data_IF_571952507956
#
_entry.id   IF_571952507956
#
_cell.length_a   1.000
_cell.length_b   1.000
_cell.length_c   1.000
_cell.angle_alpha   90.00
_cell.angle_beta   90.00
_cell.angle_gamma   90.00
#
_symmetry.space_group_name_H-M   'P 1'
#
loop_
_entity.id
_entity.type
_entity.pdbx_description
1 polymer ?
#
# COMPACT_ATOMS: atom_id res chain seq x y z
N UNK A 1 0.50 -0.24 4.92
CA UNK A 1 1.07 1.40 5.50
C UNK A 1 1.18 2.29 4.37
N UNK A 2 -0.38 2.81 4.79
CA UNK A 2 -0.85 4.46 4.37
C UNK A 2 0.89 5.15 3.72
N UNK A 3 0.88 5.33 2.31
CA UNK A 3 1.53 5.87 1.93
C UNK A 3 2.52 7.40 2.82
N UNK A 4 3.32 7.94 2.91
CA UNK A 4 3.72 8.66 3.39
C UNK A 4 3.43 10.33 3.15
N UNK A 5 2.36 10.52 4.26
CA UNK A 5 1.86 12.27 3.59
C UNK A 5 3.13 12.98 3.58
N UNK A 6 3.00 13.97 2.71
CA UNK A 6 3.74 14.86 2.72
C UNK A 6 3.86 15.70 3.96
N UNK A 7 4.82 15.61 5.09
CA UNK A 7 4.72 15.96 6.68
C UNK A 7 4.85 17.43 6.29
N UNK A 8 4.22 18.48 6.44
CA UNK A 8 4.78 20.14 6.27
C UNK A 8 5.94 20.05 7.57
N UNK A 9 7.10 20.39 7.32
CA UNK A 9 8.01 20.59 8.23
C UNK A 9 7.79 22.04 9.01
N UNK A 10 6.40 21.75 9.28
CA UNK A 10 5.75 22.51 10.49
C UNK A 10 6.01 22.24 11.97
N UNK A 11 6.93 22.24 13.15
CA UNK A 11 6.95 22.05 14.67
C UNK A 11 5.73 22.07 15.42
N UNK A 12 5.64 21.11 15.89
CA UNK A 12 4.27 20.86 16.87
C UNK A 12 4.43 21.84 17.72
N UNK A 13 3.60 22.55 18.27
CA UNK A 13 3.66 23.95 18.91
C UNK A 13 2.96 23.53 20.69
N UNK A 14 1.86 22.92 20.50
CA UNK A 14 0.85 22.31 21.71
C UNK A 14 0.06 21.02 21.11
N UNK A 15 -0.34 20.41 21.94
CA UNK A 15 -1.47 19.83 22.03
C UNK A 15 -2.73 19.90 21.28
N UNK A 16 -2.97 21.13 21.62
CA UNK A 16 -4.06 20.99 20.52
C UNK A 16 -3.99 21.47 19.13
N UNK A 17 -3.18 21.57 18.76
CA UNK A 17 -2.47 21.29 17.52
C UNK A 17 -2.76 19.94 17.02
N UNK A 18 -2.20 18.97 17.42
CA UNK A 18 -2.53 17.27 17.57
C UNK A 18 -3.96 17.11 17.50
N UNK A 19 -4.25 17.63 18.34
CA UNK A 19 -6.53 17.30 18.57
C UNK A 19 -6.76 18.00 17.40
N UNK A 20 -6.46 19.11 16.39
CA UNK A 20 -7.45 19.46 15.56
C UNK A 20 -7.06 18.77 14.23
N UNK A 21 -6.11 18.25 14.15
CA UNK A 21 -4.96 17.78 13.32
C UNK A 21 -6.23 15.98 12.68
N UNK A 22 -5.94 16.16 13.77
CA UNK A 22 -6.99 13.96 14.20
C UNK A 22 -8.09 14.15 14.39
N UNK A 23 -8.90 15.66 14.80
CA UNK A 23 -10.31 15.34 14.71
C UNK A 23 -11.16 15.12 13.52
N UNK A 24 -10.87 16.07 12.52
CA UNK A 24 -11.35 15.68 11.17
C UNK A 24 -11.34 14.74 10.35
N UNK A 25 -10.83 13.77 11.20
CA UNK A 25 -10.52 12.25 10.96
C UNK A 25 -12.24 11.74 10.82
N UNK A 26 -12.65 12.11 11.87
CA UNK A 26 -14.11 11.40 13.16
C UNK A 26 -15.49 12.11 12.04
N UNK A 27 -15.22 11.23 10.94
CA UNK A 27 -16.33 11.33 10.06
C UNK A 27 -18.36 10.94 10.63
N UNK A 28 -18.69 11.46 9.94
CA UNK A 28 -20.07 11.60 10.37
C UNK A 28 -20.68 9.75 9.90
N UNK A 29 -21.54 9.32 10.52
CA UNK A 29 -21.85 7.89 9.84
C UNK A 29 -22.01 7.46 8.21
N UNK A 30 -22.80 8.76 7.47
CA UNK A 30 -22.92 8.48 6.55
C UNK A 30 -21.72 8.87 5.23
N UNK A 31 -20.81 9.17 6.05
CA UNK A 31 -19.24 9.22 4.92
C UNK A 31 -18.62 8.02 5.47
N UNK A 32 -19.18 6.78 6.16
CA UNK A 32 -18.39 5.96 6.59
C UNK A 32 -18.08 5.31 5.77
N UNK A 33 -16.55 4.35 5.15
CA UNK A 33 -16.37 3.38 4.46
C UNK A 33 -15.58 2.28 4.86
N UNK A 34 -15.82 1.12 3.93
CA UNK A 34 -15.17 0.06 4.00
C UNK A 34 -13.71 0.19 3.79
N UNK A 35 -12.45 0.17 4.84
CA UNK A 35 -11.21 -0.19 3.92
C UNK A 35 -10.80 -2.05 4.31
N UNK A 36 -10.19 -2.44 3.22
CA UNK A 36 -9.98 -3.64 3.06
C UNK A 36 -8.37 -4.08 3.70
N UNK A 37 -7.65 -4.40 4.09
CA UNK A 37 -6.32 -4.81 4.21
C UNK A 37 -5.68 -6.38 3.85
N UNK A 38 -5.53 -7.10 3.20
CA UNK A 38 -4.93 -7.99 2.65
C UNK A 38 -3.46 -8.40 2.57
N UNK A 39 -2.89 -9.35 3.69
CA UNK A 39 -1.31 -9.47 4.02
C UNK A 39 -1.53 -10.96 3.33
N UNK A 40 -0.20 -11.20 2.44
CA UNK A 40 0.59 -12.53 2.25
C UNK A 40 1.93 -12.89 2.05
N UNK A 41 2.27 -13.70 3.09
CA UNK A 41 3.73 -14.03 3.04
C UNK A 41 3.98 -15.18 1.40
N UNK A 42 4.52 -14.12 0.72
CA UNK A 42 5.02 -15.23 -0.56
C UNK A 42 6.06 -16.13 -0.14
N UNK A 43 6.02 -17.35 -0.69
CA UNK A 43 7.31 -18.11 -0.95
C UNK A 43 7.61 -18.98 -2.28
N UNK A 44 8.43 -19.02 -2.47
CA UNK A 44 9.10 -19.83 -3.65
C UNK A 44 8.71 -21.62 -3.84
N UNK A 45 8.21 -21.67 -4.58
CA UNK A 45 7.77 -23.41 -4.64
C UNK A 45 9.34 -24.28 -4.91
N UNK A 46 10.09 -24.12 -4.96
CA UNK A 46 11.15 -24.63 -5.67
C UNK A 46 12.04 -25.14 -4.03
N UNK A 47 12.31 -24.24 -3.36
CA UNK A 47 12.65 -23.86 -2.01
C UNK A 47 11.99 -23.53 -0.55
N UNK A 48 10.86 -23.51 -0.64
CA UNK A 48 9.59 -22.64 0.20
C UNK A 48 10.49 -21.51 1.14
N UNK A 49 11.28 -20.70 0.61
CA UNK A 49 12.13 -19.51 0.93
C UNK A 49 11.30 -18.19 0.60
N UNK A 50 11.45 -17.43 1.33
CA UNK A 50 10.59 -16.20 0.87
C UNK A 50 11.38 -15.36 -0.57
N UNK A 51 10.95 -15.05 -1.74
CA UNK A 51 11.19 -14.22 -2.33
C UNK A 51 12.24 -13.43 -2.08
N UNK A 52 13.90 -12.90 -3.08
CA UNK A 52 14.47 -11.78 -2.98
C UNK A 52 13.94 -10.02 -2.81
N UNK A 53 14.30 -9.39 -3.10
CA UNK A 53 13.20 -8.10 -3.88
C UNK A 53 14.03 -8.63 -5.16
N UNK A 54 15.15 -8.58 -5.46
CA UNK A 54 15.81 -8.83 -6.75
C UNK A 54 15.66 -9.55 -7.67
N UNK A 55 15.92 -10.05 -9.08
CA UNK A 55 15.83 -10.94 -10.07
C UNK A 55 14.59 -11.10 -10.66
N UNK A 56 14.54 -12.14 -11.84
CA UNK A 56 13.31 -12.13 -12.47
C UNK A 56 12.31 -13.22 -11.53
N UNK A 57 12.03 -13.42 -10.48
CA UNK A 57 11.20 -14.06 -9.52
C UNK A 57 11.65 -13.33 -8.34
N UNK A 58 11.94 -12.29 -8.57
CA UNK A 58 11.32 -11.49 -6.76
C UNK A 58 10.55 -10.41 -7.07
N UNK A 59 10.31 -9.93 -5.88
CA UNK A 59 9.26 -9.00 -5.38
C UNK A 59 9.29 -7.71 -6.79
N UNK A 60 10.05 -7.30 -7.02
CA UNK A 60 10.03 -6.20 -7.56
C UNK A 60 9.53 -6.21 -9.41
N UNK A 61 9.91 -7.51 -9.47
CA UNK A 61 9.13 -8.68 -11.25
C UNK A 61 8.25 -8.75 -10.76
N UNK A 62 7.66 -9.51 -9.46
CA UNK A 62 6.26 -9.38 -9.42
C UNK A 62 5.41 -7.91 -9.26
N UNK A 63 5.60 -7.04 -8.99
CA UNK A 63 4.88 -5.85 -8.58
C UNK A 63 4.65 -5.60 -10.25
N UNK A 64 6.25 -5.33 -10.83
CA UNK A 64 6.68 -4.84 -12.79
C UNK A 64 5.29 -6.08 -13.32
N UNK A 65 5.29 -7.49 -13.11
CA UNK A 65 4.21 -7.98 -13.56
C UNK A 65 2.69 -8.10 -13.31
N UNK A 66 1.81 -7.43 -12.41
CA UNK A 66 0.84 -6.52 -12.06
C UNK A 66 0.21 -5.37 -12.70
N UNK A 67 1.46 -4.94 -13.38
CA UNK A 67 1.46 -3.34 -13.90
C UNK A 67 0.38 -3.77 -15.17
N UNK A 68 0.41 -5.00 -15.89
CA UNK A 68 -0.38 -5.80 -16.92
C UNK A 68 -1.80 -5.63 -16.49
N UNK A 69 -2.44 -5.45 -15.52
CA UNK A 69 -3.74 -5.70 -14.79
C UNK A 69 -4.12 -4.15 -14.21
N UNK A 70 -3.87 -3.07 -14.74
CA UNK A 70 -4.13 -1.33 -14.41
C UNK A 70 -3.27 -0.89 -13.17
N UNK A 71 -2.36 -1.66 -12.96
CA UNK A 71 -1.75 -1.13 -11.33
C UNK A 71 -0.86 -0.31 -12.10
N UNK A 72 -0.70 1.50 -11.33
CA UNK A 72 0.72 2.00 -11.40
C UNK A 72 1.46 2.11 -10.90
N UNK A 73 2.67 1.67 -10.93
CA UNK A 73 4.00 1.99 -10.37
C UNK A 73 4.32 2.58 -9.75
N UNK A 74 4.61 2.88 -8.12
CA UNK A 74 5.21 3.79 -7.31
C UNK A 74 6.80 3.54 -8.01
N UNK A 75 7.56 4.19 -7.85
CA UNK A 75 9.31 4.38 -7.91
C UNK A 75 9.76 5.12 -7.06
N UNK A 76 10.91 4.44 -6.25
CA UNK A 76 11.45 5.47 -5.81
C UNK A 76 13.19 5.19 -6.09
N UNK A 77 14.07 5.75 -6.21
CA UNK A 77 15.93 6.33 -6.37
C UNK A 77 16.30 6.17 -4.83
N UNK A 78 17.05 5.25 -4.23
CA UNK A 78 17.89 5.06 -3.18
C UNK A 78 19.75 5.25 -3.51
N UNK A 79 20.25 6.41 -3.07
CA UNK A 79 21.40 5.95 -3.17
C UNK A 79 21.99 6.45 -4.61
N UNK A 80 21.13 7.13 -5.73
CA UNK A 80 21.89 7.23 -7.07
C UNK A 80 21.61 6.36 -7.70
N UNK A 81 20.85 4.81 -7.32
CA UNK A 81 21.00 4.15 -7.88
C UNK A 81 19.39 4.33 -9.32
N UNK A 82 19.00 3.55 -10.42
CA UNK A 82 17.98 4.04 -11.24
C UNK A 82 16.87 3.70 -10.14
N UNK A 83 15.79 4.52 -10.34
CA UNK A 83 14.33 3.95 -9.44
C UNK A 83 13.71 3.13 -10.08
N UNK A 84 13.14 2.01 -8.75
CA UNK A 84 13.06 0.81 -8.55
C UNK A 84 11.25 0.77 -8.69
N UNK A 85 10.60 -0.26 -8.80
CA UNK A 85 8.96 -0.46 -8.46
C UNK A 85 8.91 -0.93 -7.38
N UNK A 86 8.66 -0.10 -6.33
CA UNK A 86 8.54 -0.38 -4.12
C UNK A 86 7.42 -0.35 -3.89
N UNK A 87 5.90 -0.54 -4.85
CA UNK A 87 4.82 -0.08 -4.65
C UNK A 87 3.78 -0.03 -5.90
N UNK A 88 2.28 -0.60 -5.78
CA UNK A 88 1.70 -0.18 -6.82
C UNK A 88 0.65 0.86 -6.23
N UNK A 89 -0.30 1.65 -7.13
CA UNK A 89 -1.78 2.35 -7.32
C UNK A 89 -2.45 1.99 -7.90
N UNK A 90 -3.73 2.09 -7.89
CA UNK A 90 -4.89 1.90 -8.73
C UNK A 90 -6.34 2.08 -7.76
N UNK A 91 -7.12 3.16 -8.43
CA UNK A 91 -8.17 3.56 -7.74
C UNK A 91 -8.64 3.36 -6.58
N UNK A 92 -7.36 4.10 -5.83
CA UNK A 92 -7.55 4.28 -4.32
C UNK A 92 -7.08 3.08 -3.71
N UNK A 93 -7.01 2.09 -4.35
CA UNK A 93 -6.51 0.85 -3.24
C UNK A 93 -4.48 1.17 -4.00
N UNK A 94 -3.74 0.04 -2.57
CA UNK A 94 -2.48 0.21 -3.10
C UNK A 94 -1.89 -1.11 -2.73
N UNK A 95 -0.80 -1.52 -3.52
CA UNK A 95 0.00 -2.99 -3.41
C UNK A 95 1.41 -2.36 -2.71
N UNK A 96 1.94 -2.54 -1.50
CA UNK A 96 2.82 -2.37 -0.53
C UNK A 96 3.62 -3.65 0.01
N UNK A 97 4.81 -3.63 0.43
CA UNK A 97 5.63 -4.54 0.92
C UNK A 97 5.56 -4.08 2.90
N UNK A 98 5.53 -4.58 3.44
CA UNK A 98 5.42 -4.35 5.18
C UNK A 98 6.83 -5.35 5.32
N UNK A 99 7.28 -5.20 6.53
CA UNK A 99 8.12 -5.93 7.34
C UNK A 99 7.88 -7.20 6.86
N UNK A 100 9.67 -8.14 6.62
CA UNK A 100 9.39 -9.10 6.41
C UNK A 100 9.32 -9.56 4.97
N UNK A 101 8.78 -8.53 4.14
CA UNK A 101 8.54 -9.04 2.76
C UNK A 101 7.08 -9.46 2.62
N UNK A 102 6.72 -8.77 3.62
CA UNK A 102 5.02 -9.40 3.49
C UNK A 102 3.92 -8.45 2.37
N UNK A 103 3.05 -8.79 1.21
CA UNK A 103 2.40 -8.29 0.60
C UNK A 103 1.58 -7.89 1.17
N UNK A 104 0.83 -7.16 1.11
CA UNK A 104 -0.26 -5.89 1.41
C UNK A 104 -0.83 -5.49 0.43
N UNK A 105 -2.21 -5.38 0.39
CA UNK A 105 -2.96 -5.17 -0.33
C UNK A 105 -3.99 -4.13 0.34
N UNK A 106 -3.92 -2.70 0.39
CA UNK A 106 -4.85 -2.18 1.03
C UNK A 106 -5.36 -1.49 0.21
N UNK A 107 -7.06 -1.98 0.36
CA UNK A 107 -7.81 -1.77 -0.54
C UNK A 107 -8.42 -0.60 -0.62
N UNK A 108 -9.17 0.53 -1.31
CA UNK A 108 -9.78 1.55 -1.49
C UNK A 108 -11.30 1.43 -0.12
N UNK A 109 -11.35 2.84 -0.40
CA UNK A 109 -12.43 3.10 0.61
C UNK A 109 -13.94 3.34 0.22
N UNK A 110 -14.49 1.55 0.21
CA UNK A 110 -15.91 1.39 -0.32
C UNK A 110 -17.12 1.85 0.84
N UNK A 111 -17.57 1.15 0.11
CA UNK A 111 -18.96 1.79 0.59
C UNK A 111 -20.00 0.10 1.42
N UNK A 112 -19.18 -0.62 0.43
CA UNK A 112 -20.48 -2.03 1.14
C UNK A 112 -19.18 -2.99 1.01
N UNK A 113 -19.67 -3.88 1.45
CA UNK A 113 -18.75 -5.37 1.58
C UNK A 113 -18.83 -6.13 0.36
N UNK A 114 -19.69 -5.77 -0.70
CA UNK A 114 -20.35 -6.46 -2.12
C UNK A 114 -18.95 -5.72 -3.12
N UNK A 115 -18.73 -4.65 -2.71
CA UNK A 115 -17.95 -3.65 -3.52
C UNK A 115 -16.36 -4.46 -3.22
N UNK A 116 -16.03 -4.92 -1.49
CA UNK A 116 -14.74 -5.07 -1.15
C UNK A 116 -14.70 -6.54 -1.98
N UNK A 117 -15.45 -7.79 -1.65
CA UNK A 117 -15.22 -8.53 -2.40
C UNK A 117 -15.44 -8.94 -4.07
N UNK A 118 -15.56 -7.83 -4.75
CA UNK A 118 -14.92 -7.48 -6.50
C UNK A 118 -13.69 -7.16 -6.01
N UNK A 119 -13.34 -6.08 -5.02
CA UNK A 119 -11.62 -5.74 -5.28
C UNK A 119 -11.13 -6.83 -4.98
N UNK A 120 -11.38 -7.68 -4.11
CA UNK A 120 -10.34 -9.02 -3.49
C UNK A 120 -10.33 -9.71 -4.66
N UNK A 121 -11.48 -10.26 -5.44
CA UNK A 121 -11.39 -11.44 -6.10
C UNK A 121 -11.06 -10.89 -7.59
N UNK A 122 -10.58 -10.07 -7.93
CA UNK A 122 -10.17 -9.62 -9.59
C UNK A 122 -8.26 -9.25 -9.33
#
# INVERSE_FOLDING_TARGET
MSSPSHTADTPITGRNQLVDYLAPGGKPKADWRIGTEHEKFGFRLDDLRPPTFDGDRGIEALLEGLVRFGWTPVRESVDGNPPRTIALVRDGASVTLEPAGQLELSGAALEDIHQTCVETGT
#
